data_IF_499544486344
#
_entry.id   IF_499544486344
#
_cell.length_a   1.000
_cell.length_b   1.000
_cell.length_c   1.000
_cell.angle_alpha   90.00
_cell.angle_beta   90.00
_cell.angle_gamma   90.00
#
_symmetry.space_group_name_H-M   'P 1'
#
loop_
_entity.id
_entity.type
_entity.pdbx_description
1 polymer ?
#
# COMPACT_ATOMS: atom_id res chain seq x y z
N UNK A 1 -0.86 7.77 10.86
CA UNK A 1 0.49 6.77 11.13
C UNK A 1 0.70 5.95 9.91
N UNK A 2 2.54 6.02 9.90
CA UNK A 2 2.92 5.69 8.69
C UNK A 2 3.28 4.02 9.43
N UNK A 3 3.31 2.88 8.61
CA UNK A 3 3.51 1.40 9.27
C UNK A 3 4.10 0.84 8.53
N UNK A 4 3.96 1.09 6.84
CA UNK A 4 5.25 0.51 6.03
C UNK A 4 5.10 0.95 4.89
N UNK A 5 6.59 0.89 3.92
CA UNK A 5 6.46 1.44 2.81
C UNK A 5 7.56 -0.05 1.79
N UNK A 6 5.99 -0.30 0.74
CA UNK A 6 6.68 -1.16 -0.15
C UNK A 6 7.50 0.02 -1.67
N UNK A 7 8.54 -0.70 -1.98
CA UNK A 7 8.93 0.21 -3.07
C UNK A 7 9.17 -0.18 -4.30
N UNK A 8 8.35 0.28 -5.27
CA UNK A 8 7.92 0.13 -6.54
C UNK A 8 9.40 0.41 -7.42
N UNK A 9 8.86 0.61 -8.91
CA UNK A 9 10.05 1.30 -9.91
C UNK A 9 9.64 2.65 -9.75
N UNK A 10 8.75 3.67 -9.57
CA UNK A 10 8.33 4.73 -9.75
C UNK A 10 7.66 5.51 -8.85
N UNK A 11 6.94 4.26 -8.23
CA UNK A 11 5.93 4.55 -6.69
C UNK A 11 6.40 3.86 -5.71
N UNK A 12 6.49 4.94 -4.60
CA UNK A 12 6.04 3.81 -3.28
C UNK A 12 4.88 3.78 -2.93
N UNK A 13 4.69 2.44 -2.19
CA UNK A 13 3.38 2.48 -2.03
C UNK A 13 3.24 2.43 -0.13
N UNK A 14 2.91 3.66 0.32
CA UNK A 14 3.16 3.74 2.02
C UNK A 14 1.66 3.29 2.40
N UNK A 15 1.75 2.35 3.65
CA UNK A 15 0.89 1.69 4.52
C UNK A 15 0.26 2.80 5.81
N UNK A 16 -0.98 2.83 5.67
CA UNK A 16 -0.99 4.14 6.85
C UNK A 16 -2.30 3.57 7.73
N UNK A 17 -2.00 4.09 8.71
CA UNK A 17 -3.28 3.78 10.03
C UNK A 17 -4.10 4.74 9.79
N UNK A 18 -5.71 4.44 9.89
CA UNK A 18 -6.83 5.29 9.07
C UNK A 18 -7.92 4.84 10.56
N UNK A 19 -8.69 6.09 10.47
CA UNK A 19 -9.73 5.45 11.65
C UNK A 19 -10.53 4.37 11.22
N UNK A 20 -10.89 3.90 10.06
CA UNK A 20 -11.27 2.66 9.12
C UNK A 20 -10.67 1.69 8.95
N UNK A 21 -9.58 1.80 9.22
CA UNK A 21 -8.29 0.67 8.69
C UNK A 21 -7.40 0.97 8.41
N UNK A 22 -6.91 0.12 7.34
CA UNK A 22 -5.33 0.32 7.42
C UNK A 22 -5.22 1.12 5.39
N UNK A 23 -5.13 2.15 5.04
CA UNK A 23 -5.16 2.95 3.69
C UNK A 23 -3.82 2.83 2.89
N UNK A 24 -3.60 2.18 2.19
CA UNK A 24 -2.37 2.21 0.81
C UNK A 24 -2.58 3.38 -0.25
N UNK A 25 -1.59 3.59 0.09
CA UNK A 25 -1.49 4.79 -0.63
C UNK A 25 -0.29 5.00 -1.96
N UNK A 26 -0.38 5.63 -2.94
CA UNK A 26 0.51 5.55 -4.18
C UNK A 26 1.02 7.12 -3.44
N UNK A 27 2.50 6.82 -3.72
CA UNK A 27 3.58 8.49 -3.81
C UNK A 27 4.09 8.11 -4.83
N UNK A 28 4.31 9.11 -5.29
CA UNK A 28 5.37 9.42 -6.44
C UNK A 28 6.39 9.82 -6.22
N UNK A 29 7.55 8.73 -5.90
CA UNK A 29 8.77 9.24 -5.55
C UNK A 29 9.82 10.42 -6.58
N UNK A 30 9.38 10.66 -7.12
CA UNK A 30 10.53 12.48 -7.56
C UNK A 30 9.37 13.37 -6.95
N UNK A 31 8.41 13.39 -6.61
CA UNK A 31 7.58 15.26 -6.18
C UNK A 31 7.07 14.72 -5.02
N UNK A 32 7.06 13.61 -4.20
CA UNK A 32 7.02 13.05 -3.20
C UNK A 32 5.27 13.25 -3.31
N UNK A 33 4.48 13.28 -3.84
CA UNK A 33 2.95 13.77 -4.33
C UNK A 33 2.21 12.69 -4.09
N UNK A 34 0.81 12.37 -3.50
CA UNK A 34 0.27 11.32 -3.22
C UNK A 34 -0.76 11.42 -4.20
N UNK A 35 -1.34 10.05 -4.74
CA UNK A 35 -2.49 9.82 -5.81
C UNK A 35 -3.78 10.00 -4.77
N UNK A 36 -4.70 10.68 -5.34
CA UNK A 36 -6.19 11.08 -5.33
C UNK A 36 -6.75 9.20 -4.56
N UNK A 37 -6.49 8.24 -5.35
CA UNK A 37 -7.34 7.30 -5.23
C UNK A 37 -6.23 6.66 -4.44
N UNK A 38 -6.94 5.85 -3.32
CA UNK A 38 -6.09 5.01 -2.28
C UNK A 38 -7.12 3.80 -1.70
N UNK A 39 -6.51 2.82 -1.14
CA UNK A 39 -7.35 1.19 -1.12
C UNK A 39 -7.04 0.98 0.54
N UNK A 40 -8.40 1.35 1.15
CA UNK A 40 -8.98 0.67 2.34
C UNK A 40 -8.94 -0.56 2.95
N UNK A 41 -8.33 -1.15 3.98
CA UNK A 41 -8.43 -2.51 4.33
C UNK A 41 -8.53 -2.32 5.39
N UNK A 42 -9.45 -3.56 5.76
CA UNK A 42 -10.13 -3.46 7.37
C UNK A 42 -9.00 -4.48 7.99
N UNK A 43 -7.99 -5.08 7.69
CA UNK A 43 -6.99 -5.81 7.89
C UNK A 43 -5.40 -5.01 7.80
N UNK A 44 -4.92 -5.26 8.83
CA UNK A 44 -2.92 -4.56 8.59
C UNK A 44 -2.29 -5.70 7.71
N UNK A 45 -2.41 -7.23 7.81
CA UNK A 45 -1.78 -8.50 6.70
C UNK A 45 -1.96 -8.16 5.67
N UNK A 46 -3.59 -7.46 5.32
CA UNK A 46 -3.84 -7.39 3.64
C UNK A 46 -3.45 -6.43 3.11
N UNK A 47 -3.50 -5.23 3.79
CA UNK A 47 -2.88 -3.71 3.74
C UNK A 47 -1.67 -4.33 2.72
N UNK A 48 -0.34 -4.58 3.87
CA UNK A 48 0.50 -5.00 3.48
C UNK A 48 0.92 -5.80 2.31
N UNK A 49 0.29 -6.84 2.18
CA UNK A 49 0.01 -7.48 1.26
C UNK A 49 -0.11 -7.26 -0.33
N UNK A 50 -1.08 -6.19 -0.50
CA UNK A 50 -1.78 -5.12 -1.08
C UNK A 50 -0.75 -4.69 -1.91
N UNK A 51 -0.01 -3.67 -0.92
CA UNK A 51 1.42 -2.71 -0.72
C UNK A 51 2.64 -3.52 -2.11
N UNK A 52 2.98 -4.60 -1.21
CA UNK A 52 3.85 -5.47 -2.27
C UNK A 52 3.75 -5.98 -3.55
N UNK A 53 2.37 -6.21 -3.49
CA UNK A 53 2.06 -6.45 -4.99
C UNK A 53 1.83 -5.50 -5.28
N UNK A 54 1.03 -3.94 -5.57
CA UNK A 54 1.59 -3.40 -6.46
C UNK A 54 2.40 -2.32 -6.48
N UNK A 55 3.49 -2.43 -5.77
CA UNK A 55 5.32 -2.36 -6.06
C UNK A 55 5.75 -3.31 -6.97
N UNK A 56 5.06 -4.35 -6.51
CA UNK A 56 5.67 -5.30 -7.59
C UNK A 56 5.20 -5.01 -9.22
N UNK A 57 4.20 -4.69 -9.58
CA UNK A 57 3.15 -4.41 -10.24
C UNK A 57 4.30 -3.37 -11.03
N UNK A 58 4.41 -2.69 -10.46
CA UNK A 58 5.06 -1.39 -10.83
C UNK A 58 6.74 -1.48 -11.37
N UNK A 59 7.21 -2.82 -10.44
CA UNK A 59 8.07 -2.74 -11.42
C UNK A 59 8.27 -4.22 -12.37
N UNK A 60 7.16 -4.94 -12.50
CA UNK A 60 7.10 -5.22 -13.68
C UNK A 60 6.51 -4.51 -15.16
N UNK A 61 5.96 -3.30 -15.07
CA UNK A 61 5.56 -2.48 -15.68
C UNK A 61 6.62 -1.65 -16.58
N UNK A 62 7.91 -1.65 -15.20
CA UNK A 62 8.95 -0.59 -15.79
C UNK A 62 9.96 -1.60 -16.22
N UNK A 63 9.66 -2.85 -16.22
CA UNK A 63 10.61 -3.79 -16.70
C UNK A 63 10.89 -4.30 -18.11
N UNK A 64 8.74 -3.72 -18.59
CA UNK A 64 8.67 -3.59 -20.08
C UNK A 64 9.71 -3.09 -21.03
N UNK A 65 10.16 -1.91 -20.45
CA UNK A 65 10.67 -0.83 -21.01
C UNK A 65 12.06 -1.18 -21.43
N UNK A 66 12.64 -1.52 -20.54
CA UNK A 66 14.18 -1.64 -20.31
C UNK A 66 14.64 -2.70 -21.45
N UNK A 67 13.92 -3.67 -21.88
CA UNK A 67 14.30 -4.20 -23.19
C UNK A 67 15.27 -5.67 -22.58
N UNK A 68 15.70 -5.63 -21.26
CA UNK A 68 15.95 -7.10 -20.62
C UNK A 68 15.46 -8.36 -20.78
N UNK A 69 14.95 -9.19 -21.48
CA UNK A 69 14.21 -10.45 -21.22
C UNK A 69 14.28 -11.20 -19.69
N UNK A 70 15.60 -11.19 -19.24
CA UNK A 70 15.66 -11.81 -17.81
C UNK A 70 15.43 -10.60 -16.74
N UNK A 71 15.70 -9.42 -17.35
CA UNK A 71 14.94 -8.69 -15.68
C UNK A 71 13.78 -8.63 -16.08
N UNK A 72 12.93 -9.04 -17.13
CA UNK A 72 11.07 -8.99 -16.97
C UNK A 72 10.46 -9.95 -16.84
N UNK A 73 11.67 -11.15 -17.21
CA UNK A 73 10.51 -12.93 -16.46
C UNK A 73 10.87 -12.50 -15.09
N UNK A 74 12.04 -12.31 -14.00
CA UNK A 74 12.45 -11.83 -12.84
C UNK A 74 10.93 -11.08 -12.49
N UNK A 75 10.93 -10.12 -12.87
CA UNK A 75 9.32 -9.04 -12.39
C UNK A 75 8.37 -9.82 -12.55
N UNK A 76 8.26 -10.28 -13.81
CA UNK A 76 6.82 -11.06 -13.73
C UNK A 76 6.51 -12.09 -13.08
N UNK A 77 8.11 -12.81 -12.54
CA UNK A 77 7.72 -14.10 -11.54
C UNK A 77 7.58 -13.37 -10.08
N UNK A 78 8.18 -12.17 -10.07
CA UNK A 78 7.63 -11.51 -8.67
C UNK A 78 6.14 -11.32 -8.48
N UNK A 79 6.26 -11.03 -9.40
CA UNK A 79 4.43 -9.85 -9.21
C UNK A 79 3.63 -11.06 -9.86
N UNK A 80 3.69 -12.61 -9.81
CA UNK A 80 2.94 -13.92 -9.65
C UNK A 80 2.89 -14.20 -7.87
N UNK A 81 4.44 -14.36 -7.87
CA UNK A 81 4.32 -14.50 -6.22
C UNK A 81 3.59 -13.61 -5.38
N UNK A 82 3.66 -12.57 -5.57
CA UNK A 82 3.27 -11.56 -4.47
C UNK A 82 1.64 -11.49 -4.82
N UNK A 83 1.03 -11.46 -6.29
CA UNK A 83 -0.70 -11.68 -6.24
C UNK A 83 -1.21 -12.69 -5.53
N UNK A 84 -0.35 -14.11 -5.81
CA UNK A 84 -0.71 -15.32 -4.85
C UNK A 84 -0.74 -15.13 -3.32
N UNK A 85 -0.10 -14.05 -3.00
CA UNK A 85 0.18 -14.19 -1.20
C UNK A 85 -0.79 -13.03 -0.95
N UNK A 86 -0.84 -12.21 -1.47
CA UNK A 86 -2.26 -11.21 -1.39
C UNK A 86 -3.67 -12.02 -1.51
N UNK A 87 -3.93 -12.57 -2.21
CA UNK A 87 -4.89 -13.18 -2.61
C UNK A 87 -5.42 -14.82 -1.87
N UNK A 88 -4.12 -14.97 -1.21
CA UNK A 88 -4.08 -15.86 -0.05
C UNK A 88 -5.04 -15.16 1.56
N UNK A 89 -3.99 -13.83 1.56
CA UNK A 89 -4.65 -13.49 2.91
C UNK A 89 -5.95 -12.70 2.58
N UNK A 90 -6.12 -12.23 1.88
CA UNK A 90 -7.31 -11.54 1.36
C UNK A 90 -8.44 -11.96 1.43
N UNK A 91 -8.13 -13.39 0.86
CA UNK A 91 -9.46 -14.51 1.30
C UNK A 91 -9.69 -15.05 2.50
N UNK A 92 -8.59 -15.54 3.34
CA UNK A 92 -8.52 -15.73 4.75
C UNK A 92 -9.20 -14.85 5.26
N UNK A 93 -8.88 -13.48 5.31
CA UNK A 93 -9.32 -12.14 6.36
C UNK A 93 -10.61 -11.62 5.61
N UNK A 94 -11.34 -12.56 4.45
CA UNK A 94 -12.29 -11.80 4.03
C UNK A 94 -12.35 -9.60 4.10
N UNK A 95 -11.50 -9.72 3.30
CA UNK A 95 -10.80 -8.59 3.26
C UNK A 95 -10.10 -8.28 1.61
N UNK A 96 -11.21 -7.59 0.53
CA UNK A 96 -10.60 -7.30 -0.32
C UNK A 96 -9.97 -5.99 -0.70
N UNK A 97 -10.22 -5.02 0.02
CA UNK A 97 -10.03 -3.69 -0.21
C UNK A 97 -11.14 -3.12 -0.12
N UNK A 98 -11.31 -1.86 -0.20
CA UNK A 98 -12.53 -0.46 -0.76
C UNK A 98 -11.63 0.63 -1.31
N UNK A 99 -11.72 0.84 -2.66
CA UNK A 99 -11.48 1.85 -3.29
C UNK A 99 -12.20 3.37 -2.39
N UNK A 100 -11.05 4.26 -1.86
CA UNK A 100 -11.96 5.35 -1.44
C UNK A 100 -11.22 6.75 -1.93
N UNK A 101 -11.65 7.72 -1.70
CA UNK A 101 -11.15 9.04 -1.91
C UNK A 101 -10.77 9.71 -1.11
N UNK A 102 -9.26 9.93 -0.70
CA UNK A 102 -8.87 11.12 0.19
C UNK A 102 -8.91 12.45 0.07
N UNK A 103 -10.01 13.42 0.55
CA UNK A 103 -10.12 14.63 0.25
C UNK A 103 -9.30 15.21 0.71
N UNK A 104 -8.63 14.81 1.73
CA UNK A 104 -8.01 15.56 3.10
C UNK A 104 -6.75 14.61 3.83
N UNK A 105 -5.57 15.07 3.33
CA UNK A 105 -4.21 13.92 3.95
C UNK A 105 -4.62 13.96 5.36
N UNK A 106 -4.94 14.81 6.29
CA UNK A 106 -5.35 14.99 7.43
C UNK A 106 -6.20 14.03 7.86
N UNK A 107 -6.71 13.41 7.12
CA UNK A 107 -8.34 11.83 7.75
C UNK A 107 -7.39 11.02 8.06
N UNK A 108 -6.09 11.22 8.15
CA UNK A 108 -4.80 9.85 8.10
C UNK A 108 -4.61 10.27 9.67
N UNK A 109 -4.57 10.99 10.25
CA UNK A 109 -4.20 11.07 11.24
C UNK A 109 -5.28 10.71 12.65
N UNK A 110 -5.04 9.74 13.47
CA UNK A 110 -6.18 9.91 14.76
C UNK A 110 -5.46 10.87 15.83
N UNK A 111 -6.87 11.56 16.28
CA UNK A 111 -6.72 12.50 17.72
C UNK A 111 -5.53 11.68 18.80
N UNK A 112 -4.28 11.75 18.40
CA UNK A 112 -3.56 11.69 20.29
C UNK A 112 -4.78 12.27 21.50
N UNK A 113 -5.34 11.98 21.71
CA UNK A 113 -6.21 12.11 23.03
C UNK A 113 -5.07 12.65 24.35
N UNK A 114 -4.56 13.59 24.38
CA UNK A 114 -3.36 13.92 25.13
C UNK A 114 -3.93 14.46 26.33
N UNK A 115 -5.23 13.86 26.30
CA UNK A 115 -5.97 14.44 27.80
C UNK A 115 -5.24 14.16 29.31
N UNK A 116 -4.32 14.76 29.88
CA UNK A 116 -3.78 14.56 31.02
C UNK A 116 -4.85 13.71 31.98
N UNK A 117 -4.57 12.08 32.15
CA UNK A 117 -5.47 11.53 32.77
C UNK A 117 -4.91 11.84 34.51
N UNK A 118 -5.54 13.13 35.08
CA UNK A 118 -5.50 13.51 36.49
C UNK A 118 -6.05 12.63 37.19
N UNK A 119 -4.93 11.39 37.62
CA UNK A 119 -6.24 10.86 38.89
C UNK A 119 -5.79 11.75 40.53
N UNK A 120 -7.42 11.73 40.57
CA UNK A 120 -7.15 12.61 41.72
C UNK A 120 -7.49 11.21 43.03
#
# INVERSE_FOLDING_TARGET
MLIGTSFGALFCYDVCEHRNGYVVMMRDEDDESCAAETTLFRSLPTALRFAEWVAAYDRARAAEDIGDDDFRRLAQSRLVREWSRYTEVSRLLLDDGEKISIADPDDLSVDVDDTPRTFH
#
